data_IF_966947042544
#
_entry.id   IF_966947042544
#
_cell.length_a   1.000
_cell.length_b   1.000
_cell.length_c   1.000
_cell.angle_alpha   90.00
_cell.angle_beta   90.00
_cell.angle_gamma   90.00
#
_symmetry.space_group_name_H-M   'P 1'
#
loop_
_entity.id
_entity.type
_entity.pdbx_description
1 polymer ?
#
# COMPACT_ATOMS: atom_id res chain seq x y z
N UNK A 1 -47.86 11.01 -31.50
CA UNK A 1 -47.44 10.18 -30.99
C UNK A 1 -45.60 10.69 -30.76
N UNK A 2 -45.31 11.71 -30.05
CA UNK A 2 -44.12 11.39 -28.61
C UNK A 2 -43.50 10.90 -28.88
N UNK A 3 -41.73 11.42 -29.03
CA UNK A 3 -41.42 12.27 -27.80
C UNK A 3 -40.86 10.60 -27.08
N UNK A 4 -40.15 9.93 -27.36
CA UNK A 4 -39.61 8.87 -26.32
C UNK A 4 -38.20 8.65 -26.96
N UNK A 5 -37.39 9.26 -27.23
CA UNK A 5 -35.62 8.94 -27.36
C UNK A 5 -34.71 10.15 -26.63
N UNK A 6 -34.82 10.09 -25.69
CA UNK A 6 -34.40 11.46 -24.84
C UNK A 6 -34.11 10.64 -22.99
N UNK A 7 -33.86 8.98 -23.25
CA UNK A 7 -33.90 8.86 -21.47
C UNK A 7 -32.77 7.72 -21.53
N UNK A 8 -31.78 7.36 -22.11
CA UNK A 8 -31.07 6.40 -22.18
C UNK A 8 -29.17 6.83 -21.87
N UNK A 9 -29.19 8.17 -21.24
CA UNK A 9 -28.18 8.61 -21.47
C UNK A 9 -27.56 9.22 -19.89
N UNK A 10 -28.45 8.82 -19.50
CA UNK A 10 -28.29 9.30 -17.70
C UNK A 10 -27.79 7.86 -16.87
N UNK A 11 -27.19 7.05 -17.08
CA UNK A 11 -27.12 5.97 -16.17
C UNK A 11 -25.61 5.49 -16.29
N UNK A 12 -24.20 6.44 -16.67
CA UNK A 12 -23.15 6.10 -16.64
C UNK A 12 -22.22 6.87 -16.06
N UNK A 13 -22.51 7.89 -15.32
CA UNK A 13 -22.10 9.32 -14.63
C UNK A 13 -22.17 9.37 -12.90
N UNK A 14 -22.14 7.89 -12.39
CA UNK A 14 -21.61 7.68 -11.23
C UNK A 14 -21.32 6.55 -10.74
N UNK A 15 -20.11 5.79 -10.96
CA UNK A 15 -19.20 4.90 -10.37
C UNK A 15 -18.51 6.00 -8.96
N UNK A 16 -19.33 6.10 -7.82
CA UNK A 16 -19.07 6.49 -6.67
C UNK A 16 -17.15 6.46 -6.42
N UNK A 17 -16.71 7.36 -6.22
CA UNK A 17 -14.92 7.32 -5.82
C UNK A 17 -15.52 6.15 -5.14
N UNK A 18 -14.14 5.40 -5.06
CA UNK A 18 -13.90 4.02 -4.34
C UNK A 18 -13.54 4.61 -2.78
N UNK A 19 -14.21 5.38 -2.37
CA UNK A 19 -14.23 5.40 -0.62
C UNK A 19 -13.93 4.25 -0.16
N UNK A 20 -12.68 4.47 0.54
CA UNK A 20 -12.75 3.16 1.86
C UNK A 20 -12.38 1.77 1.25
N UNK A 21 -11.12 1.73 0.42
CA UNK A 21 -10.61 0.57 1.24
C UNK A 21 -10.49 0.32 2.38
N UNK A 22 -11.43 -0.66 2.98
CA UNK A 22 -11.44 -0.82 4.20
C UNK A 22 -9.87 -0.44 5.00
N UNK A 23 -10.32 -0.12 6.29
CA UNK A 23 -9.56 -0.26 7.91
C UNK A 23 -8.79 -1.26 7.93
N UNK A 24 -7.93 -1.26 7.35
CA UNK A 24 -6.36 -2.24 7.18
C UNK A 24 -6.61 -3.80 7.37
N UNK A 25 -5.85 -4.03 5.86
CA UNK A 25 -6.03 -5.22 5.62
C UNK A 25 -6.83 -6.78 5.00
N UNK A 26 -6.89 -6.39 3.83
CA UNK A 26 -7.76 -8.02 3.49
C UNK A 26 -7.80 -8.99 4.61
N UNK A 27 -8.90 -9.95 4.31
CA UNK A 27 -9.16 -10.83 5.01
C UNK A 27 -7.82 -11.97 5.43
N UNK A 28 -7.81 -12.29 6.59
CA UNK A 28 -5.92 -13.30 6.98
C UNK A 28 -5.14 -12.43 6.55
N UNK A 29 -4.60 -11.45 6.28
CA UNK A 29 -3.65 -10.67 5.84
C UNK A 29 -3.41 -9.15 7.51
N UNK A 30 -1.78 -9.56 7.86
CA UNK A 30 -1.85 -8.74 9.19
C UNK A 30 -0.67 -8.34 9.53
N UNK A 31 -0.18 -7.06 9.40
CA UNK A 31 0.84 -5.97 9.88
C UNK A 31 1.47 -6.42 11.26
N UNK A 32 2.59 -7.11 11.19
CA UNK A 32 3.29 -7.67 12.07
C UNK A 32 4.58 -6.45 12.62
N UNK A 33 4.34 -6.11 14.06
CA UNK A 33 4.88 -5.52 14.90
C UNK A 33 6.38 -5.75 15.20
N UNK A 34 6.62 -5.33 15.97
CA UNK A 34 8.00 -5.65 17.11
C UNK A 34 8.15 -5.05 18.27
N UNK A 35 7.51 -6.26 19.62
CA UNK A 35 7.54 -5.43 20.56
C UNK A 35 8.73 -6.06 21.68
N UNK A 36 9.78 -5.18 21.96
CA UNK A 36 10.80 -5.81 22.56
C UNK A 36 11.30 -6.98 21.28
N UNK A 37 11.74 -8.78 22.23
CA UNK A 37 11.76 -9.39 21.50
C UNK A 37 10.83 -10.52 21.11
N UNK A 38 9.34 -9.58 20.85
CA UNK A 38 8.38 -10.40 20.15
C UNK A 38 7.77 -10.04 19.15
N UNK A 39 6.71 -11.11 18.60
CA UNK A 39 6.80 -9.98 16.97
C UNK A 39 4.78 -10.33 17.79
N UNK A 40 4.16 -9.62 16.94
CA UNK A 40 2.85 -9.45 17.43
C UNK A 40 2.13 -9.00 16.25
N UNK A 41 0.36 -9.69 16.30
CA UNK A 41 -0.08 -9.32 15.69
C UNK A 41 -1.80 -9.38 16.09
N UNK A 42 -2.60 -8.31 15.43
CA UNK A 42 -3.93 -7.29 16.00
C UNK A 42 -4.96 -7.81 15.21
N UNK A 43 -5.72 -8.33 15.75
CA UNK A 43 -7.25 -8.33 15.11
C UNK A 43 -8.18 -7.58 15.00
N UNK A 44 -8.44 -7.31 13.86
CA UNK A 44 -9.68 -5.57 14.15
C UNK A 44 -10.59 -5.79 13.99
N UNK A 45 -11.28 -4.84 14.83
CA UNK A 45 -12.62 -4.97 15.16
C UNK A 45 -13.65 -5.40 14.28
N UNK A 46 -13.81 -5.71 13.93
CA UNK A 46 -15.02 -6.75 12.63
C UNK A 46 -16.30 -7.03 13.50
N UNK A 47 -17.43 -6.97 12.25
CA UNK A 47 -18.75 -7.68 13.05
C UNK A 47 -18.35 -9.14 12.53
N UNK A 48 -18.13 -9.82 13.62
CA UNK A 48 -17.96 -11.00 13.72
C UNK A 48 -17.04 -12.16 14.42
N UNK A 49 -16.70 -13.28 14.75
CA UNK A 49 -16.07 -13.79 15.43
C UNK A 49 -14.57 -13.59 15.76
N UNK A 50 -13.88 -13.42 16.37
CA UNK A 50 -12.15 -13.00 16.79
C UNK A 50 -11.90 -14.33 16.60
N UNK A 51 -11.88 -15.10 15.74
CA UNK A 51 -11.07 -16.69 15.74
C UNK A 51 -9.87 -16.88 15.15
N UNK A 52 -9.60 -15.82 14.35
CA UNK A 52 -8.46 -15.58 13.47
C UNK A 52 -7.01 -15.92 14.29
N UNK A 53 -7.39 -15.03 15.60
CA UNK A 53 -5.69 -15.17 16.75
C UNK A 53 -6.45 -16.27 17.36
N UNK A 54 -6.38 -16.87 17.48
CA UNK A 54 -6.44 -18.00 18.34
C UNK A 54 -5.23 -18.85 18.40
N UNK A 55 -5.03 -19.28 19.83
CA UNK A 55 -3.84 -19.98 20.32
C UNK A 55 -3.41 -21.42 19.29
N UNK A 56 -2.55 -21.30 18.62
CA UNK A 56 -2.15 -22.73 17.70
C UNK A 56 -2.47 -22.40 16.13
N UNK A 57 -3.05 -21.14 15.83
CA UNK A 57 -3.53 -20.97 14.71
C UNK A 57 -2.17 -20.32 13.84
N UNK A 58 -2.05 -20.72 12.41
CA UNK A 58 -0.42 -20.71 12.15
C UNK A 58 -0.57 -19.27 10.54
N UNK A 59 0.53 -18.73 10.91
CA UNK A 59 0.63 -17.46 10.26
C UNK A 59 2.17 -17.84 9.09
N UNK A 60 2.17 -17.34 8.00
CA UNK A 60 3.43 -17.43 6.70
C UNK A 60 3.84 -16.04 7.08
N UNK A 61 5.15 -15.91 7.72
CA UNK A 61 5.63 -14.01 8.36
C UNK A 61 5.98 -14.11 6.94
N UNK A 62 6.59 -13.01 6.16
CA UNK A 62 6.95 -12.35 4.84
C UNK A 62 7.50 -11.02 5.90
N UNK A 63 8.90 -11.12 5.88
CA UNK A 63 9.68 -10.06 6.27
C UNK A 63 10.65 -9.51 5.12
N UNK A 64 11.80 -8.72 5.62
CA UNK A 64 13.11 -8.17 5.32
C UNK A 64 14.35 -9.32 3.98
N UNK A 65 14.02 -10.60 5.30
CA UNK A 65 15.42 -11.42 4.20
C UNK A 65 14.28 -12.66 3.58
N UNK A 66 13.21 -13.06 4.08
CA UNK A 66 12.91 -14.37 3.58
C UNK A 66 11.12 -14.54 4.28
N UNK A 67 10.50 -15.73 4.57
CA UNK A 67 9.51 -16.00 4.90
C UNK A 67 9.87 -17.38 5.54
N UNK A 68 8.41 -17.14 6.60
CA UNK A 68 8.56 -18.62 7.40
C UNK A 68 7.44 -18.63 8.63
N UNK A 69 7.16 -20.27 8.95
CA UNK A 69 6.13 -20.25 9.70
C UNK A 69 6.15 -19.85 11.08
N UNK A 70 4.90 -19.19 11.34
CA UNK A 70 4.82 -18.98 12.85
C UNK A 70 3.03 -19.23 13.36
N UNK A 71 3.45 -19.54 14.94
CA UNK A 71 1.96 -20.00 15.73
C UNK A 71 2.00 -19.33 16.00
N UNK A 72 0.38 -18.82 16.68
CA UNK A 72 -0.10 -17.97 17.72
C UNK A 72 0.47 -19.01 19.09
N UNK A 73 1.33 -18.10 20.01
CA UNK A 73 1.26 -18.88 21.35
C UNK A 73 0.52 -18.24 22.32
N UNK A 74 0.03 -17.37 22.17
CA UNK A 74 -0.55 -16.75 23.33
C UNK A 74 -1.60 -15.55 22.42
N UNK A 75 -2.83 -14.97 23.11
CA UNK A 75 -3.70 -13.70 22.69
C UNK A 75 -4.10 -13.16 24.00
N UNK A 76 -4.32 -11.87 23.70
CA UNK A 76 -4.56 -11.05 24.68
C UNK A 76 -5.16 -9.42 24.14
N UNK A 77 -5.70 -8.85 25.05
CA UNK A 77 -6.14 -7.66 25.03
C UNK A 77 -5.21 -7.05 25.15
N UNK A 78 -5.09 -6.00 24.36
CA UNK A 78 -3.97 -4.93 23.97
C UNK A 78 -4.27 -3.81 23.46
N UNK A 79 -3.71 -2.33 23.34
CA UNK A 79 -4.25 -1.40 22.21
C UNK A 79 -3.29 -1.21 21.31
N UNK A 80 -3.60 -1.35 20.23
CA UNK A 80 -2.61 -1.39 19.14
C UNK A 80 -3.28 0.12 18.38
N UNK A 81 -2.37 0.32 17.26
CA UNK A 81 -2.29 1.55 16.92
C UNK A 81 -3.44 2.13 16.27
N UNK A 82 -4.52 1.91 16.53
CA UNK A 82 -5.77 2.15 15.99
C UNK A 82 -7.02 2.88 17.26
N UNK A 83 -7.30 3.48 16.87
CA UNK A 83 -8.22 4.58 17.58
C UNK A 83 -9.91 4.82 16.99
N UNK A 84 -10.59 5.24 17.65
CA UNK A 84 -12.34 5.22 17.36
C UNK A 84 -12.54 6.79 18.62
N UNK A 85 -12.33 8.20 17.47
CA UNK A 85 -13.03 9.36 18.24
C UNK A 85 -12.06 9.52 19.06
N UNK A 86 -10.38 9.86 18.37
CA UNK A 86 -9.40 10.18 19.28
C UNK A 86 -9.30 9.80 20.57
N UNK A 87 -9.82 8.14 20.88
CA UNK A 87 -9.14 7.12 22.21
C UNK A 87 -9.28 6.12 21.43
N UNK A 88 -8.37 5.19 22.23
CA UNK A 88 -7.37 4.00 21.60
C UNK A 88 -8.15 3.29 22.17
N UNK A 89 -8.33 2.19 20.86
CA UNK A 89 -9.33 1.19 20.68
C UNK A 89 -8.66 -0.32 21.57
N UNK A 90 -8.71 -1.22 21.91
CA UNK A 90 -8.35 -2.27 22.48
C UNK A 90 -8.70 -2.84 21.77
N UNK A 91 -7.78 -4.09 21.27
CA UNK A 91 -7.78 -5.02 19.83
C UNK A 91 -7.75 -5.83 20.86
N UNK A 92 -7.63 -7.43 19.90
CA UNK A 92 -6.84 -8.67 20.27
C UNK A 92 -5.37 -8.56 20.07
N UNK A 93 -4.24 -8.60 19.84
CA UNK A 93 -3.18 -8.86 20.07
C UNK A 93 -2.66 -10.72 20.08
N UNK A 94 -2.12 -11.26 19.04
CA UNK A 94 -1.80 -12.45 19.23
C UNK A 94 -0.13 -12.43 18.95
N UNK A 95 0.81 -13.09 20.27
CA UNK A 95 2.12 -12.94 19.85
C UNK A 95 2.50 -14.47 18.99
N UNK A 96 3.48 -14.33 18.03
CA UNK A 96 3.60 -14.91 17.36
C UNK A 96 5.55 -15.50 18.00
N UNK A 97 5.15 -16.96 17.52
CA UNK A 97 6.82 -17.72 17.56
C UNK A 97 7.15 -18.93 16.69
N UNK A 98 8.25 -18.29 16.26
CA UNK A 98 8.38 -18.97 14.92
C UNK A 98 9.81 -18.82 15.01
N UNK A 99 10.56 -19.28 14.03
CA UNK A 99 12.24 -18.82 13.28
C UNK A 99 12.42 -17.15 12.54
N UNK A 100 12.61 -16.71 13.30
CA UNK A 100 12.87 -14.95 12.82
C UNK A 100 13.94 -14.98 11.95
N UNK A 101 15.30 -15.47 12.39
CA UNK A 101 16.67 -15.13 11.28
C UNK A 101 16.24 -15.87 9.86
N UNK A 102 15.29 -16.34 9.35
CA UNK A 102 14.82 -16.62 7.68
C UNK A 102 14.11 -15.63 7.34
N UNK A 103 13.88 -14.46 8.35
CA UNK A 103 12.58 -13.55 8.07
C UNK A 103 13.40 -12.76 7.73
N UNK A 104 14.46 -11.87 8.79
CA UNK A 104 14.84 -10.91 9.18
C UNK A 104 13.73 -9.71 9.96
N UNK A 105 13.14 -8.43 9.69
CA UNK A 105 12.41 -7.44 9.78
C UNK A 105 10.90 -8.09 9.34
N UNK A 106 10.39 -8.06 10.27
CA UNK A 106 8.48 -8.94 9.62
C UNK A 106 7.93 -7.73 9.37
N UNK A 107 6.65 -7.60 8.03
CA UNK A 107 5.93 -6.83 7.70
C UNK A 107 4.55 -6.99 7.62
N UNK A 108 4.89 -8.52 7.02
CA UNK A 108 3.27 -8.97 6.78
C UNK A 108 2.52 -10.59 7.37
N UNK A 109 2.35 -10.78 8.15
CA UNK A 109 1.69 -11.91 8.33
C UNK A 109 0.30 -12.70 7.60
N UNK A 110 0.28 -13.99 6.89
CA UNK A 110 -0.82 -14.27 5.95
C UNK A 110 -1.09 -15.65 6.52
N UNK A 111 -2.44 -15.68 6.47
CA UNK A 111 -3.35 -16.92 7.70
C UNK A 111 -3.39 -17.58 6.39
N UNK A 112 -2.62 -19.05 6.97
CA UNK A 112 -2.57 -19.86 6.30
C UNK A 112 -3.43 -21.45 6.98
N UNK A 113 -3.63 -22.24 6.05
CA UNK A 113 -4.55 -23.40 6.81
C UNK A 113 -3.30 -23.98 7.59
N UNK A 114 -4.03 -25.27 8.89
CA UNK A 114 -2.83 -25.61 9.76
C UNK A 114 -2.02 -26.99 9.03
N UNK A 115 -2.81 -27.35 7.80
CA UNK A 115 -1.44 -28.18 7.52
C UNK A 115 -0.90 -27.32 6.28
N UNK A 116 -0.53 -26.00 6.11
CA UNK A 116 0.19 -25.82 5.21
C UNK A 116 1.68 -25.85 5.43
N UNK A 117 2.81 -25.80 4.78
CA UNK A 117 4.11 -26.26 4.65
C UNK A 117 5.11 -25.65 3.63
N UNK A 118 6.06 -25.26 4.10
CA UNK A 118 6.71 -23.91 3.32
C UNK A 118 7.43 -24.67 2.35
N UNK A 119 8.13 -25.75 2.91
CA UNK A 119 8.93 -27.08 1.86
C UNK A 119 8.23 -27.22 0.53
N UNK A 120 8.93 -26.51 -0.29
CA UNK A 120 8.42 -27.28 -1.88
C UNK A 120 7.95 -26.39 -2.28
N UNK A 121 7.87 -24.50 -1.71
CA UNK A 121 7.28 -23.40 -2.14
C UNK A 121 7.76 -22.96 -3.56
N UNK A 122 7.52 -22.77 -4.49
CA UNK A 122 8.14 -21.66 -5.47
C UNK A 122 8.36 -20.38 -4.81
N UNK A 123 8.17 -19.59 -4.48
CA UNK A 123 7.85 -18.44 -3.39
C UNK A 123 9.33 -18.02 -4.02
N UNK A 124 9.38 -16.90 -4.78
CA UNK A 124 10.43 -15.83 -4.57
C UNK A 124 10.36 -14.53 -3.59
N UNK A 125 11.58 -14.00 -3.18
CA UNK A 125 11.80 -13.42 -2.26
C UNK A 125 12.59 -12.40 -2.73
N UNK A 126 12.76 -11.51 -3.23
CA UNK A 126 13.70 -10.20 -3.41
C UNK A 126 13.81 -9.14 -2.86
N UNK A 127 15.03 -8.59 -2.45
CA UNK A 127 14.54 -7.32 -1.60
C UNK A 127 15.17 -6.00 -2.64
N UNK A 128 13.91 -5.03 -3.13
CA UNK A 128 14.42 -3.94 -3.63
C UNK A 128 15.22 -2.92 -3.36
N UNK A 129 16.29 -2.99 -4.59
CA UNK A 129 17.25 -1.93 -4.59
C UNK A 129 16.38 -0.62 -5.62
N UNK A 130 16.56 0.68 -4.60
CA UNK A 130 16.16 2.02 -5.51
C UNK A 130 16.89 2.20 -6.62
N UNK A 131 16.42 2.34 -7.96
CA UNK A 131 17.12 2.64 -9.39
C UNK A 131 16.62 4.17 -10.04
N UNK A 132 15.94 4.87 -9.01
CA UNK A 132 15.99 6.23 -9.87
C UNK A 132 16.70 6.79 -10.04
N UNK A 133 17.04 7.25 -11.24
CA UNK A 133 18.04 7.77 -12.25
C UNK A 133 17.43 8.75 -13.25
N UNK A 134 18.20 9.78 -13.62
CA UNK A 134 17.82 10.61 -14.57
C UNK A 134 17.48 10.28 -16.13
N UNK A 135 18.01 8.59 -16.81
CA UNK A 135 16.92 7.70 -17.83
C UNK A 135 16.11 7.45 -17.49
N UNK A 136 15.77 7.20 -16.07
CA UNK A 136 14.17 6.86 -15.86
C UNK A 136 13.20 8.04 -16.03
N UNK A 137 13.74 9.25 -15.66
CA UNK A 137 12.82 10.64 -15.24
C UNK A 137 12.43 10.75 -16.74
N UNK A 138 13.49 10.68 -17.87
CA UNK A 138 13.79 10.76 -19.10
C UNK A 138 12.89 9.94 -19.51
N UNK A 139 12.55 8.50 -19.50
CA UNK A 139 11.84 7.77 -19.86
C UNK A 139 10.26 7.42 -19.89
N UNK A 140 9.91 8.12 -18.15
CA UNK A 140 8.79 7.98 -17.63
C UNK A 140 8.19 9.31 -17.46
N UNK A 141 8.80 10.59 -17.24
CA UNK A 141 8.50 11.91 -16.50
C UNK A 141 7.16 12.61 -17.52
N UNK A 142 7.29 12.47 -18.70
CA UNK A 142 6.77 13.07 -19.82
C UNK A 142 4.76 11.94 -19.45
N UNK A 143 4.78 10.73 -19.28
CA UNK A 143 4.05 9.91 -18.87
C UNK A 143 3.35 10.01 -17.64
N UNK A 144 4.20 10.43 -16.54
CA UNK A 144 3.81 10.68 -15.12
C UNK A 144 2.93 12.02 -15.06
N UNK A 145 3.63 13.09 -15.56
CA UNK A 145 3.42 14.33 -15.76
C UNK A 145 1.70 14.22 -16.64
N UNK A 146 1.53 13.82 -17.79
CA UNK A 146 0.33 13.16 -18.30
C UNK A 146 -0.65 12.78 -16.98
N UNK A 147 -0.22 11.87 -16.91
CA UNK A 147 -1.06 10.99 -15.91
C UNK A 147 -1.38 12.22 -14.52
N UNK A 148 -0.81 12.81 -14.40
CA UNK A 148 -1.00 13.92 -13.15
C UNK A 148 -2.00 15.15 -13.60
N UNK A 149 -1.66 15.32 -14.54
CA UNK A 149 -2.55 16.66 -15.22
C UNK A 149 -4.01 15.67 -15.77
N UNK A 150 -4.32 14.53 -15.88
CA UNK A 150 -5.57 14.03 -16.31
C UNK A 150 -6.48 13.79 -15.06
N UNK A 151 -5.71 13.51 -13.56
CA UNK A 151 -5.86 13.17 -12.04
C UNK A 151 -6.63 14.34 -11.96
N UNK A 152 -5.79 15.34 -12.06
CA UNK A 152 -6.15 16.69 -11.69
C UNK A 152 -7.79 17.12 -12.25
N UNK A 153 -7.56 17.13 -13.38
CA UNK A 153 -8.98 17.00 -14.27
C UNK A 153 -10.15 16.44 -14.16
N UNK A 154 -9.66 14.80 -13.54
CA UNK A 154 -10.83 14.27 -13.01
C UNK A 154 -11.23 13.70 -11.48
N UNK A 155 -10.80 15.05 -10.72
CA UNK A 155 -10.88 15.68 -9.25
C UNK A 155 -10.26 14.50 -8.57
N UNK A 156 -9.07 13.91 -8.86
CA UNK A 156 -8.51 13.23 -7.83
C UNK A 156 -7.52 13.79 -6.83
N UNK A 157 -7.44 15.64 -7.26
CA UNK A 157 -6.62 15.70 -6.34
C UNK A 157 -7.35 16.64 -5.40
N UNK A 158 -6.83 16.59 -3.73
CA UNK A 158 -7.72 17.56 -2.92
C UNK A 158 -7.40 18.67 -2.91
N UNK A 159 -7.71 19.76 -3.66
CA UNK A 159 -7.50 20.87 -3.83
C UNK A 159 -8.54 21.76 -2.59
N UNK A 160 -7.44 22.94 -1.79
CA UNK A 160 -8.02 23.45 -1.45
C UNK A 160 -9.26 24.49 -2.33
N UNK A 161 -10.33 25.02 -1.37
CA UNK A 161 -10.98 25.93 -2.02
C UNK A 161 -10.53 27.26 -2.00
N UNK A 162 -9.56 27.58 -1.57
CA UNK A 162 -8.82 28.77 -1.83
C UNK A 162 -7.49 28.60 -2.07
N UNK A 163 -7.51 27.44 -2.67
CA UNK A 163 -6.37 27.55 -3.85
C UNK A 163 -6.39 28.58 -5.36
N UNK A 164 -5.81 29.24 -4.99
CA UNK A 164 -5.75 30.39 -6.43
C UNK A 164 -4.82 29.82 -7.76
N UNK A 165 -3.60 29.13 -6.90
CA UNK A 165 -2.71 28.70 -8.10
C UNK A 165 -3.47 27.00 -8.79
N UNK A 166 -4.41 26.52 -7.59
CA UNK A 166 -5.00 25.01 -8.38
C UNK A 166 -6.37 25.85 -9.47
N UNK A 167 -6.74 26.98 -8.57
CA UNK A 167 -7.71 27.41 -9.53
C UNK A 167 -7.48 27.44 -10.86
N UNK A 168 -6.09 28.30 -11.13
CA UNK A 168 -5.78 28.69 -12.90
C UNK A 168 -4.95 27.45 -12.70
N UNK A 169 -4.32 27.00 -12.30
CA UNK A 169 -4.01 25.25 -13.28
C UNK A 169 -5.43 25.05 -13.86
N UNK A 170 -6.38 24.54 -13.02
CA UNK A 170 -7.36 23.56 -13.56
C UNK A 170 -8.48 24.69 -14.95
N UNK A 171 -8.18 25.75 -14.95
CA UNK A 171 -8.54 26.55 -16.16
C UNK A 171 -7.74 26.03 -17.42
N UNK A 172 -6.44 26.42 -17.16
CA UNK A 172 -5.35 26.24 -17.96
C UNK A 172 -4.48 24.81 -17.64
N UNK A 173 -4.70 23.78 -17.73
CA UNK A 173 -3.59 22.27 -16.85
C UNK A 173 -2.20 22.41 -18.02
N UNK A 174 -1.52 23.03 -17.74
CA UNK A 174 -0.47 22.68 -18.50
C UNK A 174 0.71 21.46 -17.75
N UNK A 175 1.59 20.63 -18.35
CA UNK A 175 2.55 20.01 -17.73
C UNK A 175 3.58 20.39 -17.15
N UNK A 176 4.09 21.58 -17.41
CA UNK A 176 5.17 21.95 -16.86
C UNK A 176 4.86 22.64 -15.43
N UNK A 177 3.90 22.93 -14.97
CA UNK A 177 3.49 23.07 -13.41
C UNK A 177 3.20 22.46 -12.58
N UNK A 178 3.48 21.20 -13.01
CA UNK A 178 3.52 19.80 -12.28
C UNK A 178 4.80 19.13 -11.44
N UNK A 179 4.97 19.54 -10.39
CA UNK A 179 6.26 19.43 -9.85
C UNK A 179 6.05 17.67 -9.75
N UNK A 180 6.76 17.23 -10.59
CA UNK A 180 7.17 15.55 -10.52
C UNK A 180 8.21 15.67 -9.72
N UNK A 181 8.32 14.29 -8.64
CA UNK A 181 9.49 13.12 -8.38
C UNK A 181 9.12 11.61 -8.13
N UNK A 182 10.13 11.09 -8.89
CA UNK A 182 9.82 9.64 -8.43
C UNK A 182 10.69 9.42 -7.03
N UNK A 183 10.30 9.14 -6.15
CA UNK A 183 10.99 8.85 -4.45
C UNK A 183 11.54 7.54 -4.93
N UNK A 184 11.01 6.70 -5.45
CA UNK A 184 11.52 5.21 -5.61
C UNK A 184 11.16 3.97 -6.91
N UNK A 185 12.19 3.38 -7.49
CA UNK A 185 11.63 2.46 -8.94
C UNK A 185 12.36 1.31 -8.48
N UNK A 186 11.68 0.25 -9.11
CA UNK A 186 12.12 -0.92 -8.93
C UNK A 186 12.24 -1.88 -9.98
N UNK A 187 12.73 -2.83 -10.46
CA UNK A 187 12.35 -3.85 -11.77
C UNK A 187 11.53 -5.46 -10.97
N UNK A 188 9.98 -4.80 -9.94
CA UNK A 188 10.06 -6.30 -10.05
C UNK A 188 9.47 -7.56 -11.36
N UNK A 189 9.36 -8.86 -10.88
CA UNK A 189 8.82 -9.60 -12.14
C UNK A 189 7.19 -9.73 -11.79
N UNK A 190 6.43 -9.06 -13.00
CA UNK A 190 5.09 -9.23 -13.25
C UNK A 190 4.95 -10.12 -14.48
N UNK A 191 4.01 -11.06 -14.10
CA UNK A 191 3.88 -11.91 -15.17
C UNK A 191 3.21 -11.08 -16.34
N UNK A 192 3.40 -11.20 -17.82
CA UNK A 192 2.46 -10.65 -18.55
C UNK A 192 3.41 -9.24 -19.26
N UNK A 193 4.20 -8.66 -18.21
CA UNK A 193 4.91 -7.53 -18.65
C UNK A 193 6.28 -7.96 -18.75
N UNK A 194 6.96 -6.98 -19.76
CA UNK A 194 8.42 -7.13 -20.55
C UNK A 194 9.69 -6.84 -20.15
N UNK A 195 9.05 -5.05 -19.40
CA UNK A 195 10.11 -4.14 -18.69
C UNK A 195 9.52 -3.67 -17.43
N UNK A 196 8.52 -4.65 -17.23
CA UNK A 196 7.50 -3.97 -15.08
C UNK A 196 8.88 -2.92 -14.46
N UNK A 197 8.15 -1.89 -14.07
CA UNK A 197 8.39 -0.86 -13.15
C UNK A 197 7.76 -0.37 -12.34
N UNK A 198 7.75 -0.67 -10.88
CA UNK A 198 7.16 -0.07 -9.52
C UNK A 198 7.82 1.07 -9.39
N UNK A 199 6.61 2.26 -8.94
CA UNK A 199 6.91 3.37 -8.92
C UNK A 199 6.67 3.57 -7.82
N UNK A 200 6.87 4.63 -6.99
CA UNK A 200 6.71 5.42 -5.77
C UNK A 200 7.15 7.21 -6.31
N UNK A 201 6.10 7.70 -6.78
CA UNK A 201 5.73 9.27 -7.78
C UNK A 201 5.10 10.16 -6.73
N UNK A 202 5.61 11.13 -6.23
CA UNK A 202 4.69 12.37 -6.16
C UNK A 202 4.85 13.46 -7.16
N UNK A 203 3.24 13.94 -7.13
CA UNK A 203 2.81 15.44 -7.72
C UNK A 203 2.73 16.12 -7.66
N UNK A 204 3.49 17.58 -7.23
CA UNK A 204 2.67 18.72 -6.92
C UNK A 204 1.99 19.66 -7.61
N UNK A 205 0.98 20.18 -7.70
CA UNK A 205 -0.05 20.85 -8.27
C UNK A 205 -0.54 22.00 -7.82
N UNK A 206 0.33 23.58 -7.50
CA UNK A 206 0.09 24.83 -6.82
C UNK A 206 0.62 23.75 -4.58
N UNK A 207 -0.66 23.80 -3.83
CA UNK A 207 -0.19 23.61 -2.78
C UNK A 207 -0.72 21.83 -2.37
N UNK A 208 -1.40 21.48 -3.62
CA UNK A 208 -2.24 20.05 -3.52
C UNK A 208 -1.04 18.81 -4.04
N UNK A 209 -0.61 18.04 -2.97
CA UNK A 209 0.40 17.02 -3.30
C UNK A 209 -0.33 15.73 -3.05
N UNK A 210 0.03 14.84 -4.03
CA UNK A 210 -0.61 13.67 -4.38
C UNK A 210 0.74 12.30 -4.52
N UNK A 211 0.48 11.57 -3.71
CA UNK A 211 1.51 10.32 -3.80
C UNK A 211 1.26 9.23 -4.31
N UNK A 212 1.63 8.19 -5.17
CA UNK A 212 0.86 7.22 -5.95
C UNK A 212 1.65 6.31 -6.29
N UNK A 213 1.51 4.92 -5.42
CA UNK A 213 2.07 3.96 -5.90
C UNK A 213 1.51 3.56 -7.54
N UNK A 214 2.57 3.59 -8.63
CA UNK A 214 2.43 3.52 -9.81
C UNK A 214 2.62 1.79 -10.44
N UNK A 215 2.37 1.52 -11.57
CA UNK A 215 3.26 0.27 -12.05
C UNK A 215 3.42 0.71 -13.88
N UNK A 216 4.42 0.66 -14.32
CA UNK A 216 4.69 0.98 -15.67
C UNK A 216 5.31 -0.48 -15.90
N UNK A 217 5.63 -0.58 -17.98
CA UNK A 217 6.14 -1.35 -18.90
C UNK A 217 6.70 -0.80 -19.46
N UNK A 218 7.86 -0.39 -19.71
CA UNK A 218 8.87 0.17 -19.96
C UNK A 218 8.54 1.85 -20.18
N UNK A 219 8.47 2.08 -21.07
CA UNK A 219 7.56 3.90 -21.26
C UNK A 219 6.02 4.23 -20.61
N UNK A 220 5.06 2.96 -20.58
CA UNK A 220 3.93 3.39 -20.36
C UNK A 220 3.59 2.78 -19.05
N UNK A 221 2.33 3.73 -18.29
CA UNK A 221 1.96 3.34 -17.32
C UNK A 221 1.07 2.35 -17.43
N UNK A 222 0.61 1.28 -16.32
CA UNK A 222 0.16 0.26 -16.23
C UNK A 222 -1.10 0.56 -15.11
N UNK A 223 -2.57 1.02 -15.35
CA UNK A 223 -3.53 0.86 -14.53
C UNK A 223 -3.17 2.62 -13.95
N UNK A 224 -3.99 3.03 -13.05
CA UNK A 224 -3.98 4.49 -12.38
C UNK A 224 -3.30 4.50 -11.25
N UNK A 225 -3.07 5.84 -10.45
CA UNK A 225 -2.35 5.92 -9.01
C UNK A 225 -3.08 5.45 -8.23
N UNK A 226 -2.18 3.95 -6.93
CA UNK A 226 -2.91 3.82 -5.82
C UNK A 226 -2.37 4.52 -4.79
N UNK A 227 -3.10 5.07 -4.32
CA UNK A 227 -3.11 6.88 -3.61
C UNK A 227 -2.56 6.11 -2.35
N UNK A 228 -1.32 6.61 -2.11
CA UNK A 228 -0.69 6.22 -0.76
C UNK A 228 -0.44 8.09 0.43
N UNK A 229 -1.11 8.00 1.13
CA UNK A 229 -1.85 9.27 1.69
C UNK A 229 -0.90 9.93 2.15
N UNK A 230 -0.55 11.51 1.93
CA UNK A 230 1.14 12.09 2.37
C UNK A 230 1.19 12.29 3.97
N UNK A 231 -0.03 12.44 4.82
CA UNK A 231 0.36 12.55 5.83
C UNK A 231 1.22 11.79 7.13
N UNK A 232 1.45 11.41 6.37
CA UNK A 232 2.72 9.90 6.71
C UNK A 232 3.84 9.49 6.25
N UNK A 233 4.27 10.59 5.63
CA UNK A 233 5.61 10.02 4.63
C UNK A 233 6.55 11.11 4.36
N UNK A 234 6.95 11.57 5.54
CA UNK A 234 7.94 12.83 5.80
C UNK A 234 8.93 11.96 5.19
N UNK A 235 9.65 10.56 5.09
CA UNK A 235 10.23 10.05 5.10
C UNK A 235 10.30 9.02 4.24
N UNK A 236 10.15 9.09 2.92
CA UNK A 236 10.21 7.85 1.52
C UNK A 236 11.74 7.32 1.64
N UNK A 237 12.85 7.95 1.99
CA UNK A 237 13.96 7.77 2.06
C UNK A 237 14.13 6.26 2.97
N UNK A 238 13.11 5.98 3.93
CA UNK A 238 13.22 5.22 5.32
C UNK A 238 12.23 3.93 4.67
N UNK A 239 11.88 4.18 3.71
CA UNK A 239 11.24 3.14 3.19
C UNK A 239 12.16 1.68 2.61
N UNK A 240 11.90 0.68 2.76
CA UNK A 240 12.54 -0.35 2.56
C UNK A 240 11.58 -1.29 1.21
N UNK A 241 11.84 -2.14 0.50
CA UNK A 241 10.95 -2.40 -0.21
C UNK A 241 11.12 -3.93 -0.42
N UNK A 242 10.85 -4.78 -1.16
CA UNK A 242 10.28 -6.41 -0.90
C UNK A 242 9.29 -6.88 -1.70
N UNK A 243 10.06 -7.26 -2.95
CA UNK A 243 8.75 -8.65 -3.50
C UNK A 243 8.65 -10.18 -2.82
N UNK A 244 7.37 -10.04 -2.99
CA UNK A 244 7.30 -11.31 -2.48
C UNK A 244 6.14 -12.55 -3.42
N UNK A 245 6.33 -13.13 -4.06
CA UNK A 245 5.88 -13.59 -5.11
C UNK A 245 5.33 -15.45 -4.40
N UNK A 246 4.07 -15.56 -3.85
CA UNK A 246 4.12 -16.92 -2.79
C UNK A 246 4.20 -18.40 -4.05
N UNK A 247 3.72 -18.03 -5.28
CA UNK A 247 3.83 -18.98 -6.57
C UNK A 247 4.81 -18.93 -7.01
N UNK A 248 5.53 -17.92 -7.52
CA UNK A 248 7.39 -17.86 -8.30
C UNK A 248 6.69 -17.62 -9.95
N UNK A 249 4.83 -17.73 -10.20
CA UNK A 249 4.74 -17.27 -11.48
C UNK A 249 4.81 -16.20 -11.86
N UNK A 250 5.25 -14.54 -11.11
CA UNK A 250 5.34 -13.00 -11.54
C UNK A 250 3.74 -12.39 -11.12
N UNK A 251 3.46 -12.80 -9.65
CA UNK A 251 2.37 -12.55 -9.46
C UNK A 251 2.66 -11.89 -7.84
N UNK A 252 3.74 -11.06 -7.65
CA UNK A 252 4.38 -10.76 -6.75
C UNK A 252 3.18 -9.71 -6.03
N UNK A 253 3.31 -9.86 -4.32
CA UNK A 253 3.03 -8.43 -3.26
C UNK A 253 4.15 -8.02 -3.06
N UNK A 254 4.29 -6.23 -3.65
CA UNK A 254 5.50 -6.00 -3.22
C UNK A 254 4.60 -5.09 -1.58
N UNK A 255 5.63 -5.14 -0.87
CA UNK A 255 5.62 -4.84 0.15
C UNK A 255 6.89 -3.55 0.59
N UNK A 256 6.16 -2.59 1.49
CA UNK A 256 7.10 -1.37 1.98
C UNK A 256 6.86 -0.98 3.06
N UNK A 257 8.17 -0.73 4.14
CA UNK A 257 8.00 -0.58 5.16
C UNK A 257 9.18 -0.10 5.62
N UNK A 258 8.96 0.36 6.81
CA UNK A 258 10.38 1.00 7.98
C UNK A 258 11.00 0.51 9.04
N UNK A 259 12.36 0.00 8.92
CA UNK A 259 13.05 -0.62 9.74
C UNK A 259 13.25 0.19 11.34
N UNK A 260 13.16 1.43 11.47
CA UNK A 260 13.19 2.15 12.60
C UNK A 260 11.10 2.53 12.85
N UNK A 261 11.26 2.85 14.29
CA UNK A 261 10.15 3.69 14.39
C UNK A 261 10.53 4.82 13.63
N UNK A 262 9.70 5.49 12.71
CA UNK A 262 9.50 6.67 12.56
C UNK A 262 8.64 7.51 13.82
N UNK A 263 8.67 9.01 13.68
CA UNK A 263 8.29 9.41 14.54
C UNK A 263 6.54 9.73 15.21
N UNK A 264 6.36 8.56 13.86
CA UNK A 264 4.46 8.21 13.77
C UNK A 264 4.41 6.78 14.07
N UNK A 265 5.56 6.31 14.02
CA UNK A 265 4.98 4.79 14.20
C UNK A 265 5.90 4.20 13.27
N UNK A 266 5.99 2.81 12.69
CA UNK A 266 6.19 1.52 11.21
C UNK A 266 4.79 1.86 10.36
N UNK A 267 5.58 2.47 9.43
CA UNK A 267 4.77 2.65 8.07
C UNK A 267 4.81 1.20 7.38
N UNK A 268 4.13 0.46 6.84
CA UNK A 268 3.54 -0.61 6.35
C UNK A 268 3.09 -1.01 5.24
N UNK A 269 3.48 -1.09 4.27
CA UNK A 269 2.59 -1.14 2.75
C UNK A 269 2.21 -2.10 2.23
N UNK A 270 1.29 -2.87 1.45
CA UNK A 270 1.35 -4.31 0.45
C UNK A 270 0.18 -3.66 -0.41
N UNK A 271 1.09 -4.14 -1.53
CA UNK A 271 0.54 -3.64 -3.39
C UNK A 271 0.62 -5.44 -3.78
N UNK A 272 -0.74 -5.72 -4.44
CA UNK A 272 -0.77 -6.80 -5.32
C UNK A 272 -0.04 -6.39 -7.07
N UNK A 273 0.42 -7.07 -7.16
CA UNK A 273 1.37 -6.42 -8.98
C UNK A 273 0.76 -7.18 -9.72
N UNK A 274 -0.06 -6.38 -10.97
CA UNK A 274 -0.49 -7.55 -11.90
C UNK A 274 -0.37 -6.89 -13.39
N UNK A 275 -0.39 -7.96 -14.24
CA UNK A 275 -0.45 -6.78 -15.58
C UNK A 275 -1.59 -5.94 -16.09
N UNK A 276 -2.52 -5.77 -15.32
CA UNK A 276 -3.42 -4.65 -15.21
C UNK A 276 -3.29 -3.65 -14.39
N UNK A 277 -2.03 -3.53 -13.85
CA UNK A 277 -1.75 -2.50 -12.63
C UNK A 277 -1.34 -3.11 -11.45
N UNK A 278 -1.32 -2.16 -10.35
CA UNK A 278 -1.30 -2.19 -8.82
C UNK A 278 -2.81 -1.94 -8.01
N UNK A 279 -2.88 -2.83 -7.26
CA UNK A 279 -3.77 -2.97 -6.07
C UNK A 279 -3.41 -2.57 -4.32
N UNK A 280 -3.90 -1.94 -3.40
CA UNK A 280 -3.83 -1.76 -2.37
C UNK A 280 -4.03 -2.85 -1.67
N UNK A 281 -3.44 -3.32 -0.51
CA UNK A 281 -4.36 -4.17 0.25
C UNK A 281 -3.95 -4.49 1.20
N UNK A 282 -2.87 -3.52 1.86
CA UNK A 282 -2.23 -3.29 3.32
C UNK A 282 -1.93 -2.06 3.57
N UNK A 283 -2.30 -1.42 3.99
CA UNK A 283 -2.19 0.07 4.77
C UNK A 283 -2.12 0.06 5.75
N UNK A 284 -0.72 0.00 6.45
CA UNK A 284 -0.63 0.36 8.17
C UNK A 284 0.59 1.47 8.27
N UNK A 285 -0.07 2.49 8.07
CA UNK A 285 0.44 3.84 8.77
C UNK A 285 -0.63 4.47 9.60
N UNK A 286 -0.24 4.65 10.87
CA UNK A 286 -0.34 4.81 12.07
C UNK A 286 -1.72 6.47 11.73
N UNK A 287 -2.89 6.27 12.32
CA UNK A 287 -3.80 7.65 12.29
C UNK A 287 -3.04 8.54 13.07
N UNK A 288 -2.99 9.95 11.93
CA UNK A 288 -2.32 10.68 13.12
C UNK A 288 -3.22 11.52 14.03
N UNK A 289 -4.45 11.15 14.31
CA UNK A 289 -5.50 11.49 15.02
C UNK A 289 -5.29 10.51 16.39
N UNK A 290 -4.76 9.32 16.15
CA UNK A 290 -3.51 8.81 17.39
C UNK A 290 -2.70 9.30 18.20
N UNK A 291 -2.14 10.15 17.65
CA UNK A 291 -0.63 11.05 17.76
C UNK A 291 -0.74 11.45 19.51
N UNK A 292 -1.72 12.09 19.96
CA UNK A 292 -2.11 12.49 21.33
C UNK A 292 -2.25 11.50 22.13
N UNK A 293 -2.61 9.98 21.78
CA UNK A 293 -3.69 9.31 22.71
C UNK A 293 -2.63 8.59 23.00
N UNK A 294 -1.45 7.90 23.25
CA UNK A 294 -0.40 7.39 23.54
C UNK A 294 0.65 8.14 24.08
#
# INVERSE_FOLDING_TARGET
>A
MRHALIAALVLAASAPAAFAQDEYGAKGLFPVYQSGPQWVIFDKPRKGDPKELAPGAKFLVVGSAGADLFVVARSSPSYGGMCRNKKPTRLRAALLKGPRVSVGDPVLAIKVSPNFVLKGSRARYEALNNIVDEPLYRSLGPALTAAAVEEAKSGAYNFRAEDEGATAFMSDPKPELVALKIDFAARPRVSGLSAPTALITGAQISSAYRRCLRLADGDKLIGGCVEMPHALMTETAQLRFVSYDPGGKGSPFLLAYTRGEPLWGHERWGFVLRGSGARLFLRDALDPGCRESF
#
